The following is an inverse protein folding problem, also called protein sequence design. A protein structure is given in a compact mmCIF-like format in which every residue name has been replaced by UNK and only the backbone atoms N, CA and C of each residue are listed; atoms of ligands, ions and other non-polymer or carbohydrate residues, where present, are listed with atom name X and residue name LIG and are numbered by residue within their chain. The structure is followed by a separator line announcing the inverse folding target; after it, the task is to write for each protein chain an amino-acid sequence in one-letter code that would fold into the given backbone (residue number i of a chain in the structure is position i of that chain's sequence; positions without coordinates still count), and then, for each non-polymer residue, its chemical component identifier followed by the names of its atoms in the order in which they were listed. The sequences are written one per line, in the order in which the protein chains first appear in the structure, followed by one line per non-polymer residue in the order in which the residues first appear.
data_IF_197150438852
#
_entry.id   IF_197150438852
#
_cell.length_a   1.000
_cell.length_b   1.000
_cell.length_c   1.000
_cell.angle_alpha   90.00
_cell.angle_beta   90.00
_cell.angle_gamma   90.00
#
_symmetry.space_group_name_H-M   'P 1'
#
loop_
_entity.id
_entity.type
_entity.pdbx_description
1 polymer ?
#
# COMPACT_ATOMS: atom_id res chain seq x y z
N UNK A 1 5.66 0.49 8.03
CA UNK A 1 5.22 0.50 7.32
C UNK A 1 4.76 -1.02 6.51
N UNK A 2 6.10 -1.81 5.87
CA UNK A 2 6.06 -2.45 4.98
C UNK A 2 5.12 -3.82 6.16
N UNK A 3 5.31 -4.25 7.23
CA UNK A 3 4.83 -4.77 7.87
C UNK A 3 3.02 -4.70 8.30
N UNK A 4 2.82 -3.50 8.42
CA UNK A 4 1.59 -3.26 8.49
C UNK A 4 0.47 -3.08 7.44
N UNK A 5 1.42 -2.94 6.48
CA UNK A 5 0.57 -3.80 4.88
C UNK A 5 0.44 -5.03 4.82
N UNK A 6 1.50 -5.49 5.11
CA UNK A 6 1.71 -7.49 4.59
C UNK A 6 0.37 -7.58 6.16
N UNK A 7 0.10 -7.49 6.86
CA UNK A 7 -0.76 -7.90 7.81
C UNK A 7 -2.02 -7.59 7.44
N UNK A 8 -2.30 -6.50 6.79
CA UNK A 8 -3.43 -6.03 6.17
C UNK A 8 -5.00 -6.92 5.25
N UNK A 9 -3.82 -8.00 4.88
CA UNK A 9 -4.65 -8.74 4.14
C UNK A 9 -4.53 -10.40 3.91
N UNK A 10 -4.60 -11.37 4.06
CA UNK A 10 -4.17 -12.79 3.64
C UNK A 10 -3.51 -12.99 2.40
N UNK A 11 -4.31 -11.66 1.37
CA UNK A 11 -3.72 -11.90 -0.22
C UNK A 11 -2.74 -11.59 -0.20
N UNK A 12 -1.78 -10.80 0.78
CA UNK A 12 -0.63 -10.55 0.33
C UNK A 12 0.60 -11.63 0.17
N UNK A 13 1.25 -11.16 -0.60
CA UNK A 13 2.14 -12.42 -0.79
C UNK A 13 3.63 -11.76 -0.29
N UNK A 14 3.70 -10.60 -1.56
CA UNK A 14 4.47 -9.64 -1.22
C UNK A 14 4.53 -8.23 -1.48
N UNK A 15 5.68 -7.50 -0.13
CA UNK A 15 5.25 -6.46 0.10
C UNK A 15 6.52 -5.85 -0.30
N UNK A 16 6.91 -4.39 -1.10
CA UNK A 16 8.64 -4.43 -1.21
C UNK A 16 8.44 -2.46 -1.10
N UNK A 17 9.00 -1.50 -0.59
CA UNK A 17 9.68 -0.92 -0.72
C UNK A 17 10.48 -0.21 -2.42
N UNK A 18 9.34 0.43 -3.22
CA UNK A 18 10.05 0.58 -4.39
C UNK A 18 10.54 2.17 -4.97
N UNK A 19 10.21 2.89 -3.71
CA UNK A 19 10.96 4.18 -3.92
C UNK A 19 10.97 5.35 -2.98
N UNK A 20 11.61 5.96 -2.05
CA UNK A 20 11.35 7.03 -1.51
C UNK A 20 11.59 8.35 -1.95
N UNK A 21 10.74 9.01 -2.36
CA UNK A 21 10.74 10.29 -2.71
C UNK A 21 10.63 11.64 -1.68
N UNK A 22 11.61 12.40 -1.52
CA UNK A 22 11.87 13.38 -0.88
C UNK A 22 12.69 14.79 -1.64
N UNK A 23 11.32 15.58 -2.17
CA UNK A 23 11.99 16.35 -2.56
C UNK A 23 11.11 17.80 -2.77
N UNK A 24 11.77 19.01 -3.43
CA UNK A 24 10.37 20.60 -3.29
C UNK A 24 9.07 20.10 -3.41
N UNK A 25 8.45 18.87 -3.98
CA UNK A 25 6.74 18.84 -4.22
C UNK A 25 6.40 17.84 -3.08
N UNK A 26 6.88 17.70 -2.10
CA UNK A 26 7.10 16.75 -0.72
C UNK A 26 7.08 18.31 1.02
N UNK A 27 5.82 18.59 1.45
CA UNK A 27 6.01 18.89 2.37
C UNK A 27 7.01 18.93 3.25
N UNK A 28 7.69 20.11 3.71
CA UNK A 28 9.16 19.68 4.64
C UNK A 28 8.58 18.70 6.03
N UNK A 29 9.36 17.90 6.19
CA UNK A 29 9.27 16.71 7.17
C UNK A 29 8.61 15.37 6.63
N UNK A 30 7.82 16.06 5.76
CA UNK A 30 7.40 14.48 5.06
C UNK A 30 8.47 13.41 3.59
N UNK A 31 7.79 12.52 3.59
CA UNK A 31 8.71 11.61 2.72
C UNK A 31 7.49 10.94 1.69
N UNK A 32 7.57 10.75 0.44
CA UNK A 32 6.50 9.88 -0.14
C UNK A 32 7.41 8.53 -0.63
N UNK A 33 6.65 7.48 -0.46
CA UNK A 33 7.07 6.01 0.00
C UNK A 33 6.23 5.48 -1.40
N UNK A 34 6.80 4.77 -2.14
CA UNK A 34 5.90 3.74 -3.28
C UNK A 34 6.31 2.53 -2.74
N UNK A 35 5.01 1.85 -3.10
CA UNK A 35 4.85 0.38 -2.47
C UNK A 35 4.51 -0.43 -3.95
N UNK A 36 5.62 -1.55 -4.05
CA UNK A 36 4.82 -2.61 -4.31
C UNK A 36 4.31 -3.84 -3.98
N UNK A 37 2.90 -4.14 -4.47
CA UNK A 37 2.15 -5.01 -3.30
C UNK A 37 1.86 -6.15 -4.32
N UNK A 38 2.07 -7.59 -4.35
CA UNK A 38 1.55 -8.50 -4.86
C UNK A 38 0.24 -9.11 -4.41
N UNK A 39 -0.45 -9.32 -4.87
CA UNK A 39 -1.93 -10.47 -4.41
C UNK A 39 -1.93 -11.22 -5.01
N UNK A 40 -1.62 -12.57 -4.27
CA UNK A 40 -2.20 -13.90 -4.67
C UNK A 40 -3.25 -14.50 -3.99
N UNK A 41 -4.14 -15.28 -4.52
CA UNK A 41 -5.01 -16.45 -4.03
C UNK A 41 -4.69 -17.30 -4.51
N UNK A 42 -4.48 -18.70 -3.49
CA UNK A 42 -4.40 -20.10 -3.66
C UNK A 42 -5.87 -21.18 -4.56
N UNK A 43 -6.79 -20.19 -4.59
CA UNK A 43 -7.75 -21.05 -4.83
C UNK A 43 -8.24 -20.58 -6.41
N UNK A 44 -7.94 -19.50 -6.53
CA UNK A 44 -8.33 -18.99 -7.55
C UNK A 44 -7.80 -17.39 -8.35
N UNK A 45 -7.85 -17.17 -9.79
CA UNK A 45 -7.39 -15.78 -10.11
C UNK A 45 -8.03 -14.43 -9.34
N UNK A 46 -7.49 -13.39 -8.73
CA UNK A 46 -8.46 -12.78 -8.41
C UNK A 46 -8.41 -11.69 -9.69
N UNK A 47 -10.34 -11.10 -9.14
CA UNK A 47 -10.54 -9.82 -9.91
C UNK A 47 -10.14 -8.70 -10.03
N UNK A 48 -9.72 -7.56 -10.93
CA UNK A 48 -9.19 -6.61 -10.41
C UNK A 48 -10.23 -5.47 -9.70
N UNK A 49 -11.78 -5.96 -9.19
CA UNK A 49 -12.57 -5.18 -8.11
C UNK A 49 -11.83 -5.59 -6.77
N UNK A 50 -11.82 -7.02 -7.11
CA UNK A 50 -10.96 -7.59 -5.20
C UNK A 50 -9.39 -7.21 -5.15
N UNK A 51 -8.74 -6.80 -5.77
CA UNK A 51 -7.74 -5.95 -5.47
C UNK A 51 -7.75 -4.96 -5.33
N UNK A 52 -8.85 -4.08 -5.96
CA UNK A 52 -9.07 -2.62 -5.52
C UNK A 52 -9.64 -2.51 -3.98
N UNK A 53 -10.12 -3.69 -3.88
CA UNK A 53 -10.98 -3.17 -2.39
C UNK A 53 -10.08 -3.75 -1.10
N UNK A 54 -9.00 -4.61 -1.55
CA UNK A 54 -7.87 -4.74 -0.90
C UNK A 54 -7.32 -3.25 -0.99
N UNK A 55 -6.58 -2.82 -1.71
CA UNK A 55 -6.19 -1.80 -1.81
C UNK A 55 -6.46 -0.32 -1.08
N UNK A 56 -8.14 -0.54 -1.17
CA UNK A 56 -8.53 0.51 -0.37
C UNK A 56 -8.53 0.37 1.00
N UNK A 57 -8.57 -1.41 1.22
CA UNK A 57 -8.40 -1.71 2.85
C UNK A 57 -6.83 -0.81 3.79
N UNK A 58 -6.02 -1.45 2.74
CA UNK A 58 -4.50 -0.56 3.07
C UNK A 58 -4.34 0.47 3.12
N UNK A 59 -4.77 1.26 2.37
CA UNK A 59 -5.11 2.72 2.64
C UNK A 59 -5.81 3.10 3.59
N UNK A 60 -6.53 2.96 4.12
CA UNK A 60 -7.22 2.79 5.36
C UNK A 60 -6.96 2.48 6.47
N UNK A 61 -5.98 1.79 6.35
CA UNK A 61 -5.30 1.19 7.61
C UNK A 61 -4.05 2.24 7.78
N UNK A 62 -3.06 2.42 6.47
CA UNK A 62 -2.41 3.12 7.04
C UNK A 62 -2.56 4.61 7.08
N UNK A 63 -3.80 5.35 6.53
CA UNK A 63 -4.54 7.00 7.50
C UNK A 63 -4.43 6.73 8.96
N UNK A 64 -5.00 5.58 9.47
CA UNK A 64 -5.84 5.69 10.35
C UNK A 64 -4.82 5.10 11.58
N UNK A 65 -3.58 4.31 10.90
CA UNK A 65 -2.73 4.08 11.92
C UNK A 65 -0.95 4.80 12.32
N UNK A 66 -1.37 5.49 10.83
CA UNK A 66 0.29 6.80 10.54
C UNK A 66 0.13 7.96 10.29
N UNK A 67 -1.27 8.31 9.95
CA UNK A 67 -1.90 9.41 9.29
C UNK A 67 -1.22 9.72 7.71
N UNK A 68 -0.87 8.98 7.23
CA UNK A 68 -0.31 8.90 5.89
C UNK A 68 -1.49 9.41 5.05
N UNK A 69 -1.16 9.64 3.68
CA UNK A 69 -2.40 9.86 2.68
C UNK A 69 -1.74 9.10 1.58
N UNK A 70 -3.06 8.61 0.67
CA UNK A 70 -2.81 7.78 -0.82
C UNK A 70 -2.29 9.37 -1.52
N UNK A 71 -1.10 9.15 -2.41
CA UNK A 71 -0.77 10.38 -3.35
C UNK A 71 -0.90 9.61 -4.68
N UNK A 72 -1.52 10.16 -5.64
CA UNK A 72 -1.72 9.64 -6.97
C UNK A 72 -2.09 8.28 -7.65
N UNK A 73 -2.97 8.13 -7.97
CA UNK A 73 -3.85 7.36 -8.70
C UNK A 73 -3.90 7.53 -10.37
#
# INVERSE_FOLDING_TARGET
MSDLIRTASPLISSVKLFDVYTGERIPQGKKSLAYSIEFVSPERTLKDEEVEEEISKIVRLLEERTGAKLRGG
#
